data_IF_874710664579
#
_entry.id   IF_874710664579
#
_cell.length_a   1.000
_cell.length_b   1.000
_cell.length_c   1.000
_cell.angle_alpha   90.00
_cell.angle_beta   90.00
_cell.angle_gamma   90.00
#
_symmetry.space_group_name_H-M   'P 1'
#
loop_
_entity.id
_entity.type
_entity.pdbx_description
1 polymer ?
#
# COMPACT_ATOMS: atom_id res chain seq x y z
N UNK A 1 -6.03 4.02 -22.98
CA UNK A 1 -6.77 4.31 -22.38
C UNK A 1 -7.27 4.73 -20.98
N UNK A 2 -7.12 3.45 -20.54
CA UNK A 2 -7.17 3.26 -18.97
C UNK A 2 -5.86 3.40 -17.98
N UNK A 3 -4.52 2.94 -19.05
CA UNK A 3 -3.26 3.58 -18.54
C UNK A 3 -2.82 5.01 -18.29
N UNK A 4 -3.04 5.55 -19.51
CA UNK A 4 -3.13 6.90 -19.69
C UNK A 4 -3.99 7.74 -18.43
N UNK A 5 -5.11 7.42 -18.15
CA UNK A 5 -6.36 7.62 -16.99
C UNK A 5 -5.13 7.48 -15.69
N UNK A 6 -4.60 6.43 -15.50
CA UNK A 6 -3.90 5.91 -14.00
C UNK A 6 -2.20 6.65 -13.90
N UNK A 7 -1.61 7.13 -14.83
CA UNK A 7 -0.55 7.72 -14.86
C UNK A 7 -1.11 9.36 -14.77
N UNK A 8 -2.33 9.66 -15.53
CA UNK A 8 -2.77 11.11 -15.29
C UNK A 8 -2.94 11.49 -13.71
N UNK A 9 -3.95 10.50 -13.01
CA UNK A 9 -3.87 10.60 -11.47
C UNK A 9 -2.37 10.77 -10.38
N UNK A 10 -1.18 10.87 -11.13
CA UNK A 10 0.44 11.11 -10.58
C UNK A 10 0.53 12.11 -10.26
N UNK A 11 -0.02 13.22 -12.04
CA UNK A 11 0.40 14.59 -11.23
C UNK A 11 -1.09 15.49 -10.30
N UNK A 12 -2.04 14.83 -10.19
CA UNK A 12 -2.88 14.94 -9.10
C UNK A 12 -2.88 14.29 -7.97
N UNK A 13 -2.17 13.86 -7.43
CA UNK A 13 -1.44 12.87 -6.35
C UNK A 13 -0.36 13.84 -5.75
N UNK A 14 -0.17 14.45 -4.40
CA UNK A 14 1.27 15.16 -3.80
C UNK A 14 2.31 14.32 -3.82
N UNK A 15 1.71 12.70 -3.62
CA UNK A 15 2.93 11.85 -3.80
C UNK A 15 3.13 10.96 -4.80
N UNK A 16 2.67 11.79 -6.30
CA UNK A 16 2.72 11.46 -7.53
C UNK A 16 2.14 9.71 -7.87
N UNK A 17 1.89 9.18 -6.88
CA UNK A 17 0.87 8.01 -7.07
C UNK A 17 -0.39 7.93 -8.40
N UNK A 18 -0.35 6.96 -8.73
CA UNK A 18 -1.48 6.76 -9.62
C UNK A 18 -2.90 6.14 -8.88
N UNK A 19 -3.13 6.91 -8.40
CA UNK A 19 -4.36 6.97 -7.10
C UNK A 19 -4.58 8.56 -6.72
N UNK A 20 -5.50 9.33 -7.26
CA UNK A 20 -6.05 10.28 -7.01
C UNK A 20 -7.11 10.52 -6.35
N UNK A 21 -7.89 9.53 -5.63
CA UNK A 21 -8.67 9.51 -4.69
C UNK A 21 -8.79 10.77 -3.73
N UNK A 22 -9.61 11.05 -3.10
CA UNK A 22 -10.06 12.07 -1.87
C UNK A 22 -10.76 11.03 -0.71
N UNK A 23 -11.39 10.13 -1.04
CA UNK A 23 -11.96 9.00 -0.01
C UNK A 23 -10.53 7.32 -0.46
N UNK A 24 -10.06 7.32 0.64
CA UNK A 24 -9.20 5.96 0.79
C UNK A 24 -10.20 4.40 1.43
N UNK A 25 -10.21 3.82 0.27
CA UNK A 25 -10.78 2.24 0.69
C UNK A 25 -10.14 1.39 1.29
N UNK A 26 -10.84 0.44 2.00
CA UNK A 26 -9.94 -0.75 2.55
C UNK A 26 -9.58 -1.09 1.49
N UNK A 27 -7.93 -1.85 2.08
CA UNK A 27 -7.08 -2.29 0.78
C UNK A 27 -6.63 -1.05 -0.15
N UNK A 28 -6.19 -0.06 0.16
CA UNK A 28 -5.92 1.17 -0.88
C UNK A 28 -4.62 0.66 -1.46
N UNK A 29 -4.07 0.06 -0.16
CA UNK A 29 -2.41 -0.20 -1.12
C UNK A 29 -2.84 -1.63 -2.36
N UNK A 30 -3.50 -2.51 -2.22
CA UNK A 30 -3.38 -3.27 -3.16
C UNK A 30 -4.38 -2.63 -4.33
N UNK A 31 -5.27 -1.81 -4.31
CA UNK A 31 -5.80 -0.76 -5.56
C UNK A 31 -4.73 0.30 -5.89
N UNK A 32 -3.45 0.92 -5.77
CA UNK A 32 -2.36 1.32 -5.82
C UNK A 32 -1.41 0.20 -6.82
N UNK A 33 -1.11 -0.81 -6.15
CA UNK A 33 -0.30 -1.97 -7.11
C UNK A 33 -1.11 -2.88 -7.92
N UNK A 34 -2.85 -2.80 -7.67
CA UNK A 34 -2.97 -3.51 -8.86
C UNK A 34 -3.16 -2.05 -10.31
N UNK A 35 -2.81 -1.19 -10.19
CA UNK A 35 -3.09 0.27 -11.02
C UNK A 35 -1.71 0.20 -11.81
N UNK A 36 -0.87 -0.05 -10.73
CA UNK A 36 1.03 -0.67 -11.13
C UNK A 36 0.84 -1.67 -11.76
N UNK A 37 0.48 -3.11 -11.56
CA UNK A 37 0.31 -3.87 -12.67
C UNK A 37 -0.38 -3.50 -14.06
N UNK A 38 -0.95 -2.72 -14.42
CA UNK A 38 -1.95 -2.34 -15.13
C UNK A 38 -0.74 -1.49 -16.09
N UNK A 39 -0.09 -0.51 -15.65
CA UNK A 39 0.99 0.33 -15.79
C UNK A 39 1.98 -0.70 -16.35
N UNK A 40 2.75 -1.26 -15.85
CA UNK A 40 3.97 -1.94 -16.59
C UNK A 40 3.46 -3.20 -17.83
N UNK A 41 1.99 -3.74 -17.62
CA UNK A 41 1.90 -4.53 -18.76
C UNK A 41 1.74 -3.55 -19.77
N UNK A 42 1.24 -2.14 -19.61
CA UNK A 42 1.03 -1.14 -20.70
C UNK A 42 2.31 -0.71 -21.32
N UNK A 43 3.43 -0.90 -20.66
CA UNK A 43 5.07 -0.20 -20.91
C UNK A 43 5.55 -1.65 -21.95
N UNK A 44 5.01 -3.05 -21.37
CA UNK A 44 5.77 -4.12 -22.17
C UNK A 44 4.99 -4.61 -23.10
N UNK A 45 3.30 -4.24 -23.20
CA UNK A 45 3.44 -3.55 -25.02
C UNK A 45 3.27 -2.53 -25.56
N UNK A 46 3.83 -1.79 -24.97
CA UNK A 46 4.27 -0.24 -25.84
C UNK A 46 5.10 0.27 -26.19
N UNK A 47 6.25 -0.33 -24.93
CA UNK A 47 7.47 0.09 -25.03
C UNK A 47 7.36 1.16 -24.23
N UNK A 48 6.58 2.49 -23.78
CA UNK A 48 6.16 3.89 -23.32
C UNK A 48 7.02 3.35 -21.88
N UNK A 49 8.36 4.06 -22.10
CA UNK A 49 8.82 4.44 -20.53
C UNK A 49 7.83 4.86 -19.75
N UNK A 50 7.08 5.93 -20.04
CA UNK A 50 6.48 6.94 -19.09
C UNK A 50 5.63 6.04 -18.00
N UNK A 51 4.81 5.09 -18.47
CA UNK A 51 4.33 3.77 -17.42
C UNK A 51 5.05 3.11 -16.84
N UNK A 52 6.52 2.85 -16.97
CA UNK A 52 7.31 2.57 -15.63
C UNK A 52 7.83 2.92 -14.80
N UNK A 53 7.82 4.39 -15.31
CA UNK A 53 7.99 5.86 -14.11
C UNK A 53 7.08 5.51 -13.00
N UNK A 54 5.72 5.37 -13.52
CA UNK A 54 4.16 5.17 -12.89
C UNK A 54 4.07 3.93 -12.21
N UNK A 55 4.78 3.03 -12.52
CA UNK A 55 4.95 1.52 -11.43
C UNK A 55 6.11 2.13 -10.22
N UNK A 56 7.35 2.30 -10.42
CA UNK A 56 7.99 2.83 -9.80
C UNK A 56 7.86 4.12 -8.65
N UNK A 57 6.79 4.95 -8.91
CA UNK A 57 5.78 5.94 -8.39
C UNK A 57 5.42 5.26 -7.60
N UNK A 58 4.45 4.47 -7.54
CA UNK A 58 3.41 3.46 -7.02
C UNK A 58 4.27 2.59 -5.78
N UNK A 59 5.12 1.56 -6.02
CA UNK A 59 6.41 1.50 -5.44
C UNK A 59 7.16 2.03 -4.57
N UNK A 60 7.67 3.47 -4.98
CA UNK A 60 8.10 4.25 -4.00
C UNK A 60 7.29 4.70 -2.67
N UNK A 61 5.46 5.31 -3.41
CA UNK A 61 4.74 4.85 -1.97
C UNK A 61 5.02 3.96 -0.80
N UNK A 62 4.75 2.94 -1.34
CA UNK A 62 4.32 2.17 -1.09
C UNK A 62 5.56 1.30 0.15
N UNK A 63 7.10 1.35 -0.53
CA UNK A 63 8.10 1.66 0.46
C UNK A 63 8.71 2.75 1.51
N UNK A 64 7.56 4.31 1.49
CA UNK A 64 7.87 5.07 2.30
C UNK A 64 7.88 6.53 1.82
N UNK A 65 7.47 6.36 0.41
CA UNK A 65 7.27 8.06 -0.53
C UNK A 65 5.57 8.40 0.05
N UNK A 66 5.10 8.87 1.13
CA UNK A 66 3.46 8.89 1.48
C UNK A 66 3.94 9.72 2.87
N UNK A 67 2.66 9.97 2.95
CA UNK A 67 2.61 10.97 4.40
C UNK A 67 3.16 10.73 5.82
N UNK A 68 3.05 9.95 6.12
CA UNK A 68 3.29 9.01 7.50
C UNK A 68 4.81 8.55 7.10
N UNK A 69 5.43 8.67 6.00
CA UNK A 69 7.19 8.22 5.81
C UNK A 69 7.11 6.34 6.25
N UNK A 70 5.67 5.72 5.98
CA UNK A 70 5.86 4.45 6.65
C UNK A 70 5.88 3.31 5.49
N UNK A 71 6.72 2.41 5.45
CA UNK A 71 6.83 1.43 4.41
C UNK A 71 5.61 0.43 4.83
N UNK A 72 4.73 0.02 3.85
CA UNK A 72 3.78 -0.50 3.90
C UNK A 72 4.11 -2.42 3.98
N UNK A 73 5.47 -2.23 3.69
CA UNK A 73 5.83 -3.77 3.88
C UNK A 73 6.56 -4.02 5.15
N UNK A 74 6.24 -5.19 5.27
CA UNK A 74 7.24 -5.98 6.48
C UNK A 74 8.84 -5.78 6.42
N UNK A 75 9.53 -5.77 7.25
CA UNK A 75 11.27 -6.12 6.96
C UNK A 75 11.82 -5.37 6.01
N UNK A 76 11.10 -4.64 5.30
CA UNK A 76 12.04 -3.28 4.11
C UNK A 76 11.77 -2.16 4.19
N UNK A 77 12.32 -1.15 3.89
CA UNK A 77 12.91 0.13 4.08
C UNK A 77 12.72 0.43 5.97
N UNK A 78 13.30 1.65 5.76
CA UNK A 78 13.68 2.18 7.47
C UNK A 78 12.40 2.75 8.56
N UNK A 79 11.31 2.60 8.39
CA UNK A 79 10.31 2.10 9.02
C UNK A 79 9.07 1.10 8.15
N UNK A 80 9.80 -0.18 9.13
CA UNK A 80 9.00 -1.34 8.26
C UNK A 80 7.91 -1.22 8.78
N UNK A 81 6.39 -2.29 8.17
CA UNK A 81 5.48 -2.92 8.59
C UNK A 81 5.88 -3.82 9.78
N UNK A 82 5.27 -3.54 10.99
CA UNK A 82 5.64 -4.49 12.42
C UNK A 82 4.78 -4.99 13.27
N UNK A 83 3.41 -4.36 12.88
CA UNK A 83 2.42 -4.96 13.54
C UNK A 83 1.09 -5.06 12.88
N UNK A 84 1.23 -5.87 11.57
CA UNK A 84 -0.05 -5.92 11.19
C UNK A 84 -0.89 -6.74 11.68
N UNK A 85 -2.33 -6.33 11.87
CA UNK A 85 -3.66 -8.02 11.94
C UNK A 85 -3.10 -8.58 10.98
N UNK A 86 -2.92 -9.86 11.86
CA UNK A 86 -2.70 -10.87 11.40
C UNK A 86 -2.78 -12.38 13.05
N UNK A 87 -3.31 -13.34 13.22
CA UNK A 87 -3.68 -14.08 13.85
C UNK A 87 -2.34 -14.74 14.55
N UNK A 88 -1.30 -15.10 13.51
CA UNK A 88 0.13 -15.26 14.04
C UNK A 88 1.31 -14.74 14.21
N UNK A 89 1.14 -13.66 13.21
CA UNK A 89 2.21 -12.83 13.41
C UNK A 89 1.75 -11.68 14.25
N UNK A 90 1.70 -11.87 15.95
CA UNK A 90 0.58 -11.32 16.85
C UNK A 90 1.83 -11.01 17.77
N UNK A 91 3.00 -10.22 17.77
CA UNK A 91 4.35 -10.43 18.64
C UNK A 91 3.40 -8.76 19.46
N UNK A 92 2.70 -7.80 18.95
CA UNK A 92 2.28 -6.86 19.82
C UNK A 92 1.56 -7.06 20.75
N UNK A 93 0.42 -8.72 20.82
CA UNK A 93 -0.62 -9.21 21.94
C UNK A 93 0.32 -9.91 22.43
N UNK A 94 1.15 -10.88 21.98
CA UNK A 94 2.17 -12.14 23.09
C UNK A 94 3.87 -12.25 22.27
N UNK A 95 4.33 -11.60 23.01
CA UNK A 95 5.63 -12.28 23.24
C UNK A 95 6.41 -13.30 22.29
N UNK A 96 5.23 -14.37 22.59
CA UNK A 96 5.66 -15.87 22.34
C UNK A 96 5.17 -15.64 20.47
N UNK A 97 4.47 -14.85 20.19
CA UNK A 97 3.90 -14.86 18.71
C UNK A 97 5.21 -14.80 17.88
N UNK A 98 5.66 -14.63 16.66
CA UNK A 98 6.61 -13.82 16.00
C UNK A 98 5.98 -12.87 15.29
N UNK A 99 6.95 -12.11 14.80
CA UNK A 99 6.59 -10.65 14.16
C UNK A 99 6.25 -11.26 12.21
N UNK A 100 5.83 -10.46 12.21
CA UNK A 100 5.40 -10.79 10.45
C UNK A 100 7.00 -11.25 9.87
N UNK A 101 7.21 -12.08 8.85
CA UNK A 101 7.88 -12.43 7.58
C UNK A 101 8.42 -11.43 6.76
N UNK A 102 9.35 -11.09 6.37
CA UNK A 102 9.51 -9.72 5.75
C UNK A 102 8.48 -10.57 4.26
N UNK A 103 8.21 -9.13 3.24
CA UNK A 103 7.36 -8.89 2.40
C UNK A 103 5.87 -9.21 2.18
N UNK A 104 5.19 -8.73 3.87
CA UNK A 104 4.08 -8.97 3.92
C UNK A 104 3.23 -7.49 3.55
N UNK A 105 2.48 -7.09 2.95
CA UNK A 105 1.95 -6.05 2.71
C UNK A 105 0.87 -5.62 2.88
N UNK A 106 0.58 -4.58 4.18
CA UNK A 106 -0.59 -3.53 4.65
C UNK A 106 -1.24 -3.43 3.89
N UNK A 107 -3.33 -3.52 3.72
CA UNK A 107 -4.07 -2.88 3.16
C UNK A 107 -3.90 -1.50 3.34
N UNK A 108 -3.02 -0.68 3.92
CA UNK A 108 -2.76 0.84 3.92
C UNK A 108 -3.94 1.76 3.95
N UNK A 109 -4.16 3.11 4.37
CA UNK A 109 -4.96 3.58 4.69
C UNK A 109 -6.23 3.93 4.39
N UNK A 110 -7.06 3.82 5.01
CA UNK A 110 -8.56 3.85 5.14
C UNK A 110 -9.27 4.76 5.44
N UNK A 111 -10.33 5.55 4.98
CA UNK A 111 -11.04 6.79 5.19
C UNK A 111 -12.28 6.52 5.78
N UNK A 112 -12.40 5.58 4.67
CA UNK A 112 -14.26 5.07 4.50
C UNK A 112 -15.01 4.23 5.26
N UNK A 113 -14.38 3.30 5.52
CA UNK A 113 -14.56 1.65 6.36
C UNK A 113 -13.88 1.99 8.02
N UNK A 114 -13.84 3.37 8.75
CA UNK A 114 -13.01 2.78 9.82
C UNK A 114 -13.99 2.48 11.06
N UNK A 115 -14.07 1.55 11.19
CA UNK A 115 -15.42 0.54 11.83
C UNK A 115 -13.93 -0.08 12.98
N UNK A 116 -12.96 -0.27 13.06
CA UNK A 116 -12.08 -0.46 14.00
C UNK A 116 -11.73 0.04 15.42
N UNK A 117 -11.44 -0.21 16.76
CA UNK A 117 -11.16 0.57 17.64
C UNK A 117 -10.12 1.79 17.34
N UNK A 118 -8.94 1.16 16.60
CA UNK A 118 -7.71 1.98 16.36
C UNK A 118 -8.33 3.11 15.66
N UNK A 119 -8.79 2.61 13.81
CA UNK A 119 -9.76 3.83 13.13
C UNK A 119 -10.49 4.34 13.81
N UNK A 120 -11.48 3.89 14.73
CA UNK A 120 -12.24 5.03 15.13
C UNK A 120 -11.59 6.23 15.82
N UNK A 121 -10.41 5.66 16.78
CA UNK A 121 -10.03 7.00 16.76
C UNK A 121 -9.30 8.43 15.98
N UNK A 122 -9.12 7.38 14.96
CA UNK A 122 -7.94 8.51 13.68
C UNK A 122 -10.21 9.20 13.14
N UNK A 123 -10.93 8.82 13.02
CA UNK A 123 -12.13 9.02 12.65
C UNK A 123 -12.40 10.49 12.70
N UNK A 124 -12.42 10.99 11.65
CA UNK A 124 -12.80 12.52 11.43
C UNK A 124 -11.22 13.27 12.01
N UNK A 125 -10.47 12.58 12.09
CA UNK A 125 -8.85 13.54 12.92
C UNK A 125 -7.87 13.37 11.64
N UNK A 126 -7.90 12.50 11.04
CA UNK A 126 -6.73 12.13 9.78
C UNK A 126 -7.28 12.71 8.31
N UNK A 127 -6.42 13.01 7.57
CA UNK A 127 -6.33 13.33 6.26
C UNK A 127 -6.27 11.55 5.75
N UNK A 128 -7.22 11.49 4.61
CA UNK A 128 -7.44 10.69 4.05
C UNK A 128 -6.45 9.17 3.87
N UNK A 129 -4.81 9.54 3.26
CA UNK A 129 -4.07 9.29 3.04
C UNK A 129 -3.29 9.11 4.69
N UNK A 130 -3.41 9.52 5.42
CA UNK A 130 -3.24 9.50 6.75
C UNK A 130 -3.84 8.44 7.40
N UNK A 131 -5.26 8.28 7.20
CA UNK A 131 -6.24 7.20 8.20
C UNK A 131 -5.01 5.90 8.15
N UNK A 132 -3.82 5.42 8.90
CA UNK A 132 -3.42 4.50 9.06
C UNK A 132 -2.92 4.43 10.23
N UNK A 133 -2.95 3.19 11.19
CA UNK A 133 -1.60 2.98 12.07
C UNK A 133 -1.00 1.62 12.19
N UNK A 134 0.12 1.32 12.70
CA UNK A 134 1.09 0.00 12.97
C UNK A 134 0.17 -0.44 14.05
N UNK A 135 -0.65 -1.17 13.85
CA UNK A 135 -1.32 -1.81 15.05
C UNK A 135 -1.93 -2.99 14.83
N UNK A 136 -1.78 -4.10 15.74
CA UNK A 136 -2.56 -5.42 15.30
C UNK A 136 -4.29 -5.29 15.68
N UNK A 137 -4.63 -3.99 16.06
CA UNK A 137 -6.11 -4.41 16.78
C UNK A 137 -6.69 -3.15 14.77
N UNK A 138 -5.89 -2.79 14.08
CA UNK A 138 -6.29 -1.83 13.36
C UNK A 138 -6.21 -3.16 12.37
N UNK A 139 -7.69 -3.67 12.39
CA UNK A 139 -7.87 -4.53 11.12
C UNK A 139 -8.44 -3.89 9.70
N UNK A 140 -9.69 -2.94 9.90
CA UNK A 140 -9.52 -2.13 8.84
C UNK A 140 -7.97 -1.41 8.05
N UNK A 141 -7.35 -1.12 8.66
CA UNK A 141 -6.44 -0.23 7.99
C UNK A 141 -5.09 -1.28 7.83
N UNK A 142 -4.58 -1.64 8.56
CA UNK A 142 -3.81 -2.54 8.53
C UNK A 142 -3.48 -4.43 8.41
N UNK A 143 -4.58 -4.87 8.35
CA UNK A 143 -4.48 -6.22 7.64
C UNK A 143 -3.87 -6.47 6.86
N UNK A 144 -3.46 -8.10 6.65
CA UNK A 144 -2.97 -8.28 4.98
C UNK A 144 -3.66 -9.83 4.93
N UNK A 145 -3.77 -9.56 4.07
CA UNK A 145 -4.11 -10.40 2.72
C UNK A 145 -3.70 -10.94 1.44
N UNK A 146 -4.20 -12.50 1.05
CA UNK A 146 -3.08 -12.91 -0.49
C UNK A 146 -3.64 -12.31 -1.30
N UNK A 147 -5.05 -11.16 -2.07
CA UNK A 147 -5.06 -10.34 -3.16
C UNK A 147 -4.25 -9.40 -2.85
N UNK A 148 -3.42 -9.14 -1.47
CA UNK A 148 -2.62 -7.46 -1.67
C UNK A 148 -1.21 -7.84 -1.79
N UNK A 149 -1.05 -9.26 -1.16
CA UNK A 149 -0.07 -9.67 -1.45
C UNK A 149 0.61 -10.22 -2.37
N UNK A 150 -0.10 -10.78 -3.87
CA UNK A 150 0.00 -11.50 -4.93
C UNK A 150 0.31 -9.95 -5.87
N UNK A 151 -0.27 -8.81 -6.10
CA UNK A 151 0.12 -7.69 -6.86
C UNK A 151 1.51 -7.24 -6.45
N UNK A 152 1.82 -6.88 -4.86
CA UNK A 152 3.02 -6.65 -4.48
C UNK A 152 4.20 -7.58 -5.15
N UNK A 153 4.06 -8.89 -5.28
CA UNK A 153 4.90 -9.87 -5.84
C UNK A 153 4.98 -9.33 -7.15
N UNK A 154 3.62 -9.47 -8.18
CA UNK A 154 4.04 -9.03 -9.31
C UNK A 154 4.53 -7.97 -9.92
N UNK A 155 4.50 -6.44 -9.04
CA UNK A 155 4.94 -5.05 -9.10
C UNK A 155 6.59 -5.07 -9.10
N UNK A 156 6.55 -6.28 -8.10
CA UNK A 156 8.45 -6.49 -7.14
C UNK A 156 8.85 -6.88 -8.70
N UNK A 157 8.43 -8.10 -9.01
CA UNK A 157 8.95 -8.74 -9.83
C UNK A 157 9.25 -8.02 -11.27
N UNK A 158 8.24 -7.14 -11.67
CA UNK A 158 8.34 -6.58 -12.90
C UNK A 158 9.14 -5.31 -12.87
N UNK A 159 9.73 -4.68 -11.38
CA UNK A 159 10.53 -3.90 -11.28
C UNK A 159 12.76 -4.53 -10.97
N UNK A 160 12.00 -5.49 -10.68
CA UNK A 160 13.53 -6.40 -10.76
C UNK A 160 13.41 -7.03 -12.10
N UNK A 161 12.76 -7.03 -13.14
CA UNK A 161 12.84 -7.75 -14.53
C UNK A 161 13.99 -6.51 -15.10
N UNK A 162 15.32 -6.42 -14.84
CA UNK A 162 15.82 -5.77 -15.53
C UNK A 162 16.63 -6.42 -16.41
#
# INVERSE_FOLDING_TARGET
>A
AAADRFLADTTRSGYRIPYASQTYSWGSNSSILNRAMLLGLAQRFTGDARYRAGVVDAADYILGRNPLGQSYVSGTGWKPLTNPHHRFWAHQLSASSPPPPPGVVSGGPNSSAMVDPVAMTLKGRCAPQRCWADDINAYALNEVAINWNAPLVWVAAYLDSD
#
